data_IF_763824168048
#
_entry.id   IF_763824168048
#
_cell.length_a   1.000
_cell.length_b   1.000
_cell.length_c   1.000
_cell.angle_alpha   90.00
_cell.angle_beta   90.00
_cell.angle_gamma   90.00
#
_symmetry.space_group_name_H-M   'P 1'
#
loop_
_entity.id
_entity.type
_entity.pdbx_description
1 polymer ?
#
# COMPACT_ATOMS: atom_id res chain seq x y z
N UNK A 1 -11.30 -0.28 -34.17
CA UNK A 1 -11.39 -0.81 -33.05
C UNK A 1 -10.40 0.51 -32.20
N UNK A 2 -11.22 0.91 -31.29
CA UNK A 2 -9.85 1.52 -30.41
C UNK A 2 -9.21 0.42 -29.55
N UNK A 3 -8.38 0.62 -29.99
CA UNK A 3 -6.76 -0.54 -28.80
C UNK A 3 -7.38 -0.02 -27.26
N UNK A 4 -7.52 -0.74 -26.11
CA UNK A 4 -7.39 -0.64 -24.86
C UNK A 4 -5.96 -0.06 -24.89
N UNK A 5 -5.33 0.94 -24.25
CA UNK A 5 -4.25 2.03 -23.78
C UNK A 5 -3.29 0.87 -23.56
N UNK A 6 -3.64 0.15 -22.18
CA UNK A 6 -3.15 -0.74 -22.04
C UNK A 6 -2.52 -1.67 -22.32
N UNK A 7 -2.80 -1.90 -23.70
CA UNK A 7 -1.94 -3.31 -24.32
C UNK A 7 -0.50 -2.61 -24.83
N UNK A 8 -0.53 -1.51 -25.15
CA UNK A 8 0.33 -1.33 -26.11
C UNK A 8 1.41 -0.07 -25.15
N UNK A 9 0.79 0.07 -23.79
CA UNK A 9 1.40 0.55 -22.60
C UNK A 9 2.94 0.09 -22.65
N UNK A 10 4.25 0.81 -22.11
CA UNK A 10 5.44 0.42 -21.68
C UNK A 10 5.44 1.20 -20.55
N UNK A 11 5.44 -0.44 -19.56
CA UNK A 11 5.10 0.30 -18.05
C UNK A 11 6.92 0.55 -17.24
N UNK A 12 6.86 1.85 -16.71
CA UNK A 12 8.29 1.96 -16.10
C UNK A 12 7.88 1.71 -14.19
N UNK A 13 8.17 0.43 -13.52
CA UNK A 13 8.31 0.87 -12.22
C UNK A 13 9.24 0.98 -11.38
N UNK A 14 8.70 2.43 -10.45
CA UNK A 14 9.69 2.90 -9.89
C UNK A 14 9.32 2.78 -8.01
N UNK A 15 10.50 2.34 -7.33
CA UNK A 15 10.66 1.63 -6.14
C UNK A 15 10.93 3.20 -5.44
N UNK A 16 10.70 4.21 -5.11
CA UNK A 16 10.30 5.87 -4.76
C UNK A 16 11.86 5.72 -4.02
N UNK A 17 11.99 4.90 -2.88
CA UNK A 17 13.03 5.29 -2.17
C UNK A 17 15.12 4.72 -2.36
N UNK A 18 14.79 4.49 -3.90
CA UNK A 18 15.89 4.17 -4.39
C UNK A 18 16.14 4.89 -5.40
N UNK A 19 15.08 5.46 -5.62
CA UNK A 19 14.95 6.32 -7.65
C UNK A 19 15.92 7.59 -7.42
N UNK A 20 15.43 8.01 -6.78
CA UNK A 20 15.92 9.43 -7.13
C UNK A 20 15.84 10.19 -5.79
N UNK A 21 16.97 10.65 -4.78
CA UNK A 21 16.83 11.61 -3.89
C UNK A 21 17.38 12.94 -4.44
N UNK A 22 16.24 13.73 -3.53
CA UNK A 22 16.16 15.30 -4.27
C UNK A 22 16.76 16.27 -3.30
N UNK A 23 16.69 15.53 -1.92
CA UNK A 23 17.28 16.43 -1.00
C UNK A 23 18.40 16.28 -0.28
N UNK A 24 19.34 15.49 -0.94
CA UNK A 24 20.32 14.90 0.17
C UNK A 24 20.60 14.33 1.27
N UNK A 25 19.41 13.49 1.54
CA UNK A 25 19.61 13.12 2.71
C UNK A 25 19.56 11.05 2.95
N UNK A 26 20.05 10.84 1.44
CA UNK A 26 20.19 9.54 0.93
C UNK A 26 18.74 8.79 0.63
N UNK A 27 17.67 9.05 0.67
CA UNK A 27 16.51 8.21 0.63
C UNK A 27 15.73 9.52 -0.27
N UNK A 28 15.56 8.20 -2.07
CA UNK A 28 14.72 8.60 -2.69
C UNK A 28 12.91 9.32 -2.64
N UNK A 29 12.77 9.95 -3.16
CA UNK A 29 11.22 10.54 -2.80
C UNK A 29 10.53 11.06 -4.17
N UNK A 30 9.62 11.65 -4.02
CA UNK A 30 8.49 12.04 -4.89
C UNK A 30 8.92 13.13 -5.68
N UNK A 31 9.38 14.09 -5.25
CA UNK A 31 10.00 15.17 -5.62
C UNK A 31 11.58 14.75 -7.02
N UNK A 32 12.81 13.44 -6.61
CA UNK A 32 13.55 12.95 -7.07
C UNK A 32 12.55 12.37 -8.11
N UNK A 33 11.91 11.98 -8.31
CA UNK A 33 10.75 11.17 -9.49
C UNK A 33 10.21 12.29 -10.21
N UNK A 34 9.76 13.35 -10.16
CA UNK A 34 9.64 14.80 -11.31
C UNK A 34 10.45 15.07 -11.34
N UNK A 35 11.95 15.24 -11.01
CA UNK A 35 13.28 15.75 -11.85
C UNK A 35 13.89 14.38 -12.64
N UNK A 36 13.22 13.12 -12.76
CA UNK A 36 13.49 12.16 -13.62
C UNK A 36 12.52 11.71 -14.73
N UNK A 37 11.18 12.80 -14.80
CA UNK A 37 10.22 12.57 -15.92
C UNK A 37 10.34 12.13 -17.54
N UNK A 38 11.46 13.31 -18.03
CA UNK A 38 11.65 13.47 -19.33
C UNK A 38 12.74 12.22 -19.27
N UNK A 39 13.40 12.01 -18.36
CA UNK A 39 14.27 10.48 -18.63
C UNK A 39 13.47 9.30 -18.66
N UNK A 40 12.70 9.15 -18.11
CA UNK A 40 11.47 8.17 -18.31
C UNK A 40 10.64 8.35 -19.69
N UNK A 41 10.56 9.33 -19.95
CA UNK A 41 9.96 9.62 -21.31
C UNK A 41 10.62 9.08 -22.63
N UNK A 42 11.87 9.76 -22.20
CA UNK A 42 12.72 9.21 -23.36
C UNK A 42 13.22 7.87 -23.27
N UNK A 43 13.01 7.03 -22.63
CA UNK A 43 12.57 5.49 -22.48
C UNK A 43 11.82 4.95 -23.04
N UNK A 44 10.88 5.68 -23.81
CA UNK A 44 9.52 5.15 -24.78
C UNK A 44 8.60 4.59 -23.33
N UNK A 45 8.46 4.44 -22.10
CA UNK A 45 8.15 4.76 -21.13
C UNK A 45 6.45 5.43 -21.29
N UNK A 46 5.41 4.86 -21.08
CA UNK A 46 4.08 5.35 -21.25
C UNK A 46 3.00 5.28 -19.89
N UNK A 47 4.03 4.53 -19.15
CA UNK A 47 3.22 4.58 -17.53
C UNK A 47 4.39 4.43 -16.90
N UNK A 48 3.96 5.34 -15.42
CA UNK A 48 4.71 4.88 -14.17
C UNK A 48 3.79 4.14 -13.63
N UNK A 49 4.53 2.87 -12.80
CA UNK A 49 4.22 2.49 -11.83
C UNK A 49 4.74 2.74 -10.47
N UNK A 50 4.26 3.42 -9.72
CA UNK A 50 4.87 3.68 -8.29
C UNK A 50 4.14 2.59 -7.20
N UNK A 51 5.40 1.85 -6.62
CA UNK A 51 5.35 0.73 -5.63
C UNK A 51 4.81 2.01 -4.46
N UNK A 52 4.55 1.31 -3.53
CA UNK A 52 3.76 1.83 -2.31
C UNK A 52 4.28 3.30 -1.64
N UNK A 53 3.76 4.22 -1.69
CA UNK A 53 4.10 5.36 -1.46
C UNK A 53 3.07 5.87 0.21
N UNK A 54 2.41 5.47 0.15
CA UNK A 54 1.24 5.68 1.61
C UNK A 54 2.17 5.64 3.31
N UNK A 55 1.67 6.28 4.33
CA UNK A 55 2.44 6.48 4.92
C UNK A 55 1.94 4.59 5.44
N UNK A 56 3.36 4.40 6.20
CA UNK A 56 3.65 2.99 6.59
C UNK A 56 4.53 2.90 7.47
N UNK A 57 4.67 1.98 8.74
CA UNK A 57 5.99 1.38 9.61
C UNK A 57 7.05 1.54 8.86
N UNK A 58 6.88 0.68 7.10
CA UNK A 58 7.92 0.15 6.66
C UNK A 58 8.86 -1.14 6.53
N UNK A 59 7.94 -1.82 7.89
CA UNK A 59 7.80 -3.41 8.03
C UNK A 59 8.26 -4.20 6.43
N UNK A 60 7.36 -3.99 5.61
CA UNK A 60 7.66 -4.84 4.18
C UNK A 60 7.69 -3.51 3.02
N UNK A 61 8.64 -2.38 3.47
CA UNK A 61 9.13 -1.55 2.41
C UNK A 61 8.23 -0.82 2.19
N UNK A 62 6.88 -0.46 2.71
CA UNK A 62 5.55 0.42 2.30
C UNK A 62 4.36 -0.39 2.06
N UNK A 63 4.83 -1.64 1.84
CA UNK A 63 3.45 -2.64 1.35
C UNK A 63 2.74 -2.98 2.91
N UNK A 64 2.89 -2.48 4.01
CA UNK A 64 2.66 -2.63 5.29
C UNK A 64 1.65 -1.20 5.49
N UNK A 65 0.88 -0.57 4.71
CA UNK A 65 0.15 0.56 4.96
C UNK A 65 -0.75 0.88 6.32
N UNK A 66 -0.53 1.82 6.90
CA UNK A 66 -0.99 2.35 8.01
C UNK A 66 -2.31 3.36 7.97
N UNK A 67 -1.58 4.31 6.92
CA UNK A 67 -3.09 4.89 6.77
C UNK A 67 -3.21 4.93 4.87
N UNK A 68 -3.47 5.09 4.14
CA UNK A 68 -4.19 5.01 2.99
C UNK A 68 -4.12 6.62 2.06
N UNK A 69 -4.63 7.39 3.06
CA UNK A 69 -5.20 8.61 2.83
C UNK A 69 -4.02 10.06 3.06
N UNK A 70 -2.67 9.28 3.35
CA UNK A 70 -1.59 10.16 4.28
C UNK A 70 -0.36 9.36 2.89
N UNK A 71 0.59 10.52 2.58
CA UNK A 71 1.91 10.04 1.94
C UNK A 71 2.82 9.95 3.27
N UNK A 72 3.67 8.37 2.73
CA UNK A 72 5.16 8.74 3.93
C UNK A 72 5.98 9.88 3.81
N UNK A 73 6.29 9.98 5.06
CA UNK A 73 6.72 11.20 5.33
C UNK A 73 8.05 11.85 4.40
N UNK A 74 9.19 10.60 4.64
CA UNK A 74 10.19 10.36 3.77
C UNK A 74 10.35 10.44 2.52
N UNK A 75 9.17 10.14 1.68
CA UNK A 75 8.65 10.45 0.46
C UNK A 75 8.52 11.51 -0.33
N UNK A 76 7.60 12.19 1.17
CA UNK A 76 7.24 13.61 0.42
C UNK A 76 5.55 14.01 0.90
N UNK A 77 4.62 14.87 -0.06
CA UNK A 77 3.26 15.36 0.75
C UNK A 77 2.76 14.97 -0.11
N UNK A 78 1.37 15.36 0.00
CA UNK A 78 0.56 15.32 -1.05
C UNK A 78 -0.31 15.89 -2.08
N UNK A 79 0.74 17.24 -1.85
CA UNK A 79 1.11 18.44 -2.95
C UNK A 79 2.17 17.96 -3.51
N UNK A 80 3.37 17.10 -3.10
CA UNK A 80 4.34 16.50 -3.95
C UNK A 80 3.95 15.36 -5.21
N UNK A 81 2.82 14.47 -4.65
CA UNK A 81 2.19 13.46 -5.39
C UNK A 81 1.46 14.10 -5.91
N UNK A 82 0.77 15.03 -5.87
CA UNK A 82 -0.53 15.81 -7.14
C UNK A 82 0.20 16.66 -8.08
N UNK A 83 1.42 17.51 -7.43
CA UNK A 83 2.76 18.13 -8.61
C UNK A 83 3.13 16.70 -9.48
N UNK A 84 3.44 15.33 -9.01
CA UNK A 84 3.97 14.83 -9.72
C UNK A 84 3.23 13.95 -10.67
N UNK A 85 1.62 13.99 -10.04
CA UNK A 85 0.51 13.66 -10.94
C UNK A 85 0.26 14.19 -12.39
N UNK A 86 0.42 15.71 -12.11
CA UNK A 86 0.53 16.67 -12.94
C UNK A 86 1.50 16.95 -14.04
N UNK A 87 2.84 17.07 -13.38
CA UNK A 87 3.93 16.61 -14.18
C UNK A 87 3.78 15.81 -15.24
N UNK A 88 3.60 14.53 -14.80
CA UNK A 88 3.72 13.09 -15.67
C UNK A 88 2.61 13.29 -17.13
N UNK A 89 1.61 13.72 -16.47
CA UNK A 89 -0.12 14.00 -17.76
C UNK A 89 0.38 14.46 -18.40
N UNK A 90 1.13 15.94 -18.14
CA UNK A 90 1.84 16.91 -19.38
C UNK A 90 2.54 16.50 -20.29
N UNK A 91 3.70 15.33 -19.59
CA UNK A 91 4.25 14.95 -20.35
C UNK A 91 4.09 13.36 -20.94
N UNK A 92 2.81 13.13 -21.28
CA UNK A 92 1.71 12.25 -21.44
C UNK A 92 1.64 10.72 -20.80
N UNK A 93 2.63 10.77 -19.74
CA UNK A 93 2.56 9.82 -19.24
C UNK A 93 1.48 9.38 -17.67
N UNK A 94 1.13 8.18 -17.97
CA UNK A 94 -0.32 7.96 -17.51
C UNK A 94 0.52 7.11 -15.79
N UNK A 95 0.20 7.39 -14.40
CA UNK A 95 0.60 6.69 -13.42
C UNK A 95 -0.39 6.07 -12.71
N UNK A 96 -0.02 4.74 -12.26
CA UNK A 96 -0.88 3.87 -11.71
C UNK A 96 0.13 3.35 -10.65
N UNK A 97 -0.84 3.09 -9.26
CA UNK A 97 -0.44 3.11 -8.05
C UNK A 97 -0.62 1.04 -7.34
N UNK A 98 -0.10 0.94 -6.49
CA UNK A 98 -0.45 -0.39 -5.95
C UNK A 98 -1.67 -0.12 -5.17
N UNK A 99 -2.73 -0.99 -5.40
CA UNK A 99 -3.45 -1.44 -4.23
C UNK A 99 -3.71 -2.59 -3.52
N UNK A 100 -2.47 -2.01 -2.40
CA UNK A 100 -2.35 -3.36 -1.03
C UNK A 100 -3.48 -3.28 -0.60
N UNK A 101 -4.51 -4.42 -0.51
CA UNK A 101 -5.90 -4.30 0.01
C UNK A 101 -5.80 -6.00 0.28
N UNK A 102 -4.70 -6.70 0.16
CA UNK A 102 -4.91 -7.72 1.23
C UNK A 102 -4.74 -7.79 2.85
N UNK A 103 -4.07 -6.88 3.19
CA UNK A 103 -3.82 -6.61 4.35
C UNK A 103 -3.17 -5.52 4.66
N UNK A 104 -3.44 -4.76 5.77
CA UNK A 104 -3.26 -3.93 6.56
C UNK A 104 -1.74 -3.24 7.33
N UNK A 105 -0.92 -2.62 7.94
CA UNK A 105 0.03 -2.79 9.01
C UNK A 105 -0.67 -3.10 10.04
N UNK A 106 -0.27 -3.84 11.03
CA UNK A 106 -0.65 -3.97 12.62
C UNK A 106 -0.95 -2.44 13.01
N UNK A 107 -0.14 -1.67 12.56
CA UNK A 107 -0.60 -0.32 13.09
C UNK A 107 -1.71 0.80 12.09
N UNK A 108 -2.44 -0.21 11.50
CA UNK A 108 -3.62 0.88 10.59
C UNK A 108 -4.83 0.90 12.25
N UNK A 109 -5.11 1.87 11.53
CA UNK A 109 -6.44 3.00 12.93
C UNK A 109 -7.34 1.52 13.10
N UNK A 110 -7.99 0.74 11.61
CA UNK A 110 -8.51 -0.27 12.23
C UNK A 110 -8.11 -1.53 13.07
N UNK A 111 -6.98 -1.84 12.47
CA UNK A 111 -6.42 -2.84 13.64
C UNK A 111 -6.08 -2.32 15.52
N UNK A 112 -5.87 -1.38 15.04
CA UNK A 112 -5.51 -0.60 16.19
C UNK A 112 -6.90 -0.16 17.63
N UNK A 113 -7.81 0.03 16.87
CA UNK A 113 -8.79 0.41 16.86
C UNK A 113 -10.11 -1.10 17.74
N UNK A 114 -9.84 -2.01 16.73
CA UNK A 114 -10.69 -3.03 16.77
C UNK A 114 -9.92 -4.34 17.97
N UNK A 115 -8.64 -3.99 18.37
CA UNK A 115 -8.18 -4.90 18.73
C UNK A 115 -8.29 -4.41 20.40
N UNK A 116 -8.18 -3.13 20.44
CA UNK A 116 -8.26 -2.07 21.47
C UNK A 116 -10.10 -2.35 22.33
N UNK A 117 -10.62 -2.66 21.49
CA UNK A 117 -12.44 -2.50 22.03
C UNK A 117 -12.79 -0.73 21.43
N UNK A 118 -11.95 0.02 21.02
CA UNK A 118 -12.12 1.32 20.60
C UNK A 118 -13.19 1.32 20.07
N UNK A 119 -13.46 0.57 18.72
CA UNK A 119 -14.18 0.27 17.67
C UNK A 119 -14.31 -1.06 17.28
N UNK A 120 -15.11 -1.72 18.03
CA UNK A 120 -14.92 -3.15 17.68
C UNK A 120 -15.25 -3.90 16.11
N UNK A 121 -16.52 -2.63 15.64
CA UNK A 121 -17.18 -3.64 14.34
C UNK A 121 -15.71 -3.40 13.34
N UNK A 122 -14.67 -2.80 13.76
CA UNK A 122 -12.87 -2.76 13.03
C UNK A 122 -12.51 -4.28 13.14
N UNK A 123 -12.77 -4.68 14.20
CA UNK A 123 -12.37 -6.60 14.60
C UNK A 123 -13.07 -7.27 13.52
N UNK A 124 -13.82 -7.09 12.83
CA UNK A 124 -14.43 -7.92 11.61
C UNK A 124 -14.15 -7.65 10.24
N UNK A 125 -12.98 -6.55 10.54
CA UNK A 125 -12.30 -6.17 8.94
C UNK A 125 -11.08 -7.25 8.86
N UNK A 126 -10.95 -7.75 9.92
CA UNK A 126 -9.60 -9.01 10.05
C UNK A 126 -10.35 -10.18 10.07
N UNK A 127 -9.71 -11.00 10.00
CA UNK A 127 -10.04 -13.16 10.02
C UNK A 127 -9.42 -13.04 11.15
N UNK A 128 -10.00 -13.80 12.39
CA UNK A 128 -9.97 -13.84 13.57
C UNK A 128 -10.33 -15.80 13.83
N UNK A 129 -9.63 -16.41 14.67
CA UNK A 129 -10.03 -17.91 14.54
C UNK A 129 -9.70 -17.85 16.53
N UNK A 130 -10.19 -18.72 17.00
CA UNK A 130 -10.01 -18.73 18.51
C UNK A 130 -9.21 -19.83 18.83
N UNK A 131 -8.87 -20.82 17.66
CA UNK A 131 -7.75 -21.91 17.90
C UNK A 131 -7.27 -21.63 16.13
N UNK A 132 -6.20 -21.91 16.22
CA UNK A 132 -5.53 -22.42 14.89
C UNK A 132 -6.22 -23.29 13.65
N UNK A 133 -6.87 -22.97 12.83
CA UNK A 133 -8.03 -23.54 11.73
C UNK A 133 -7.40 -24.85 11.36
N UNK A 134 -5.73 -24.41 10.78
CA UNK A 134 -4.89 -25.52 10.04
C UNK A 134 -3.69 -24.96 10.42
N UNK A 135 -2.15 -25.33 9.30
CA UNK A 135 -0.84 -25.42 9.83
C UNK A 135 -0.50 -24.64 8.46
N UNK A 136 -1.36 -23.84 8.03
CA UNK A 136 -0.99 -22.38 7.38
C UNK A 136 0.62 -22.03 7.48
N UNK A 137 1.34 -21.69 6.72
CA UNK A 137 2.42 -20.84 6.60
C UNK A 137 2.62 -19.81 5.66
N UNK A 138 3.02 -18.69 6.67
CA UNK A 138 3.54 -17.58 6.17
C UNK A 138 4.40 -17.49 5.22
N UNK A 139 4.14 -16.48 3.97
CA UNK A 139 4.94 -16.48 3.02
C UNK A 139 6.98 -15.94 3.68
N UNK A 140 6.48 -15.53 4.48
CA UNK A 140 7.91 -14.96 5.08
C UNK A 140 8.09 -16.07 6.70
N UNK A 141 7.67 -17.43 6.74
CA UNK A 141 8.01 -18.51 7.04
C UNK A 141 7.34 -18.33 8.69
N UNK A 142 7.10 -19.52 8.89
CA UNK A 142 6.31 -19.21 10.51
C UNK A 142 4.61 -19.67 10.10
N UNK A 143 3.96 -19.84 11.63
CA UNK A 143 2.59 -19.69 11.14
C UNK A 143 2.03 -18.55 10.32
N UNK A 144 1.22 -18.67 9.40
CA UNK A 144 0.53 -17.90 9.30
C UNK A 144 -0.83 -17.11 10.32
N UNK A 145 -0.76 -17.76 11.10
CA UNK A 145 -1.74 -17.18 12.11
C UNK A 145 -1.33 -16.89 13.59
N UNK A 146 -0.98 -15.52 14.35
CA UNK A 146 -0.54 -14.90 15.46
C UNK A 146 -1.81 -14.66 16.41
N UNK A 147 -1.55 -14.99 17.45
CA UNK A 147 -2.53 -15.06 18.90
C UNK A 147 -1.99 -13.38 19.25
N UNK A 148 -3.18 -12.59 19.30
CA UNK A 148 -3.59 -11.35 20.15
C UNK A 148 -3.63 -11.46 21.25
N UNK A 149 -3.26 -10.94 21.87
CA UNK A 149 -3.63 -11.02 24.00
C UNK A 149 -4.49 -10.09 23.97
N UNK A 150 -4.69 -9.48 23.23
CA UNK A 150 -6.00 -8.12 23.59
C UNK A 150 -7.38 -8.70 23.31
N UNK A 151 -7.17 -9.59 22.19
CA UNK A 151 -8.66 -10.26 21.74
C UNK A 151 -8.86 -11.19 22.33
N UNK A 152 -7.87 -11.96 22.29
CA UNK A 152 -8.04 -13.71 23.39
C UNK A 152 -8.03 -14.62 21.90
N UNK A 153 -7.73 -14.24 20.55
CA UNK A 153 -7.79 -15.23 19.21
C UNK A 153 -6.72 -14.56 18.42
N UNK A 154 -6.61 -15.84 17.69
CA UNK A 154 -5.29 -15.84 16.71
C UNK A 154 -6.18 -15.05 15.24
N UNK A 155 -5.03 -14.04 14.78
CA UNK A 155 -5.73 -13.37 13.13
C UNK A 155 -4.97 -14.07 12.30
N UNK A 156 -5.10 -13.92 11.08
CA UNK A 156 -4.52 -14.60 10.14
C UNK A 156 -3.28 -13.16 9.33
N UNK A 157 -2.36 -14.23 8.70
CA UNK A 157 -1.53 -12.47 8.30
C UNK A 157 -0.97 -14.22 7.21
N UNK A 158 -0.59 -14.23 6.25
CA UNK A 158 -0.36 -14.87 4.74
C UNK A 158 1.20 -14.06 4.71
N UNK A 159 1.25 -12.64 4.27
CA UNK A 159 2.43 -12.27 4.80
C UNK A 159 3.27 -12.30 6.47
N UNK A 160 4.11 -11.01 6.80
CA UNK A 160 4.48 -10.93 7.82
C UNK A 160 3.52 -10.91 9.13
N UNK A 161 3.57 -11.04 10.24
CA UNK A 161 2.86 -11.01 11.66
C UNK A 161 2.34 -9.51 11.78
N UNK A 162 3.07 -8.52 11.04
CA UNK A 162 3.11 -6.99 11.03
C UNK A 162 1.86 -6.73 10.25
N UNK A 163 1.16 -7.60 9.08
CA UNK A 163 0.55 -7.57 7.97
C UNK A 163 -0.53 -8.06 8.53
N UNK A 164 -1.65 -8.23 9.08
CA UNK A 164 -3.18 -8.58 9.33
C UNK A 164 -3.94 -8.64 7.97
N UNK A 165 -4.32 -9.93 7.89
CA UNK A 165 -5.27 -10.38 6.29
C UNK A 165 -6.32 -9.46 6.58
N UNK A 166 -7.35 -8.37 5.24
CA UNK A 166 -7.98 -8.60 5.96
C UNK A 166 -9.57 -9.16 5.21
N UNK A 167 -10.89 -9.19 5.93
CA UNK A 167 -11.22 -10.03 5.67
C UNK A 167 -12.65 -9.59 4.77
N UNK A 168 -12.13 -10.11 3.45
CA UNK A 168 -13.21 -9.53 2.20
C UNK A 168 -14.51 -10.27 1.89
N UNK A 169 -15.28 -11.46 3.36
CA UNK A 169 -16.23 -11.46 3.15
C UNK A 169 -17.06 -10.24 3.81
N UNK A 170 -16.42 -9.55 4.78
CA UNK A 170 -17.07 -8.25 5.47
C UNK A 170 -17.41 -6.88 4.63
N UNK A 171 -18.71 -6.79 4.34
CA UNK A 171 -19.42 -5.87 3.66
C UNK A 171 -19.12 -4.64 3.96
N UNK A 172 -18.90 -4.11 4.99
CA UNK A 172 -18.79 -2.80 5.55
C UNK A 172 -17.02 -2.28 4.98
N UNK A 173 -16.28 -3.35 5.16
CA UNK A 173 -14.68 -3.18 4.95
C UNK A 173 -14.38 -3.21 3.15
N UNK A 174 -15.49 -3.54 2.92
CA UNK A 174 -15.40 -3.78 1.00
C UNK A 174 -16.10 -2.12 0.90
N UNK A 175 -16.61 -1.53 1.60
CA UNK A 175 -17.34 -0.18 0.97
C UNK A 175 -16.42 1.15 1.47
N UNK A 176 -15.14 0.21 2.38
CA UNK A 176 -14.42 1.28 2.89
C UNK A 176 -13.37 1.06 2.13
N UNK A 177 -12.94 0.39 0.86
CA UNK A 177 -12.04 -0.41 0.39
C UNK A 177 -12.31 0.92 -0.75
N UNK A 178 -13.84 1.00 -1.58
CA UNK A 178 -14.19 1.09 -2.47
C UNK A 178 -14.05 2.79 -2.33
N UNK A 179 -14.74 3.47 -1.18
CA UNK A 179 -14.65 4.62 -0.74
C UNK A 179 -12.90 5.15 -1.16
N UNK A 180 -11.93 4.40 -0.23
CA UNK A 180 -10.17 5.28 -0.55
C UNK A 180 -10.24 4.55 -2.21
N UNK A 181 -10.47 3.95 -3.15
CA UNK A 181 -10.04 4.00 -4.50
C UNK A 181 -10.94 5.02 -4.56
N UNK A 182 -11.95 4.92 -4.29
CA UNK A 182 -12.73 6.33 -5.11
C UNK A 182 -12.44 7.89 -4.62
N UNK A 183 -11.46 7.81 -3.73
CA UNK A 183 -11.07 9.00 -3.43
C UNK A 183 -9.73 9.69 -4.40
#
# INVERSE_FOLDING_TARGET
MQTEWWKDAVVYQIYPRSFQDSNGDGIGDLRGIIQRLDYIRSLGATVIWLCPIYASPLIDNGYDISDYYAIHPELGTMEDFDCLLRQAHQRGLRVIMDLVVNHTSDQHRWFQEGTSGQNPAYRDYYIWETEKPNRWGSWFGGSAWEYNTQVGAHYLHIFAKKQPDLNWQNPALRDEIYRMMSW
#
